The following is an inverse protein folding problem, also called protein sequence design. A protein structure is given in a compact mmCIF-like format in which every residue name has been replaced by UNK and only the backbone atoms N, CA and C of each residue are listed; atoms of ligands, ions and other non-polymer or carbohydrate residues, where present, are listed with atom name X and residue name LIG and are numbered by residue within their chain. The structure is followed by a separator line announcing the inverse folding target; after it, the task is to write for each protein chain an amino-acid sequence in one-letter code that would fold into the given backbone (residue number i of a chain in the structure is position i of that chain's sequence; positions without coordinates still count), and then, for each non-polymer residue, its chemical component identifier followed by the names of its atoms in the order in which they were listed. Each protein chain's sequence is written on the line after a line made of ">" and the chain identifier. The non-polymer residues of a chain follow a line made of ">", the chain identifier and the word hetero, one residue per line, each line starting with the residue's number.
data_IF_807859298768
#
_entry.id   IF_807859298768
#
_cell.length_a   1.000
_cell.length_b   1.000
_cell.length_c   1.000
_cell.angle_alpha   90.00
_cell.angle_beta   90.00
_cell.angle_gamma   90.00
#
_symmetry.space_group_name_H-M   'P 1'
#
loop_
_entity.id
_entity.type
_entity.pdbx_description
1 polymer ?
#
# COMPACT_ATOMS: atom_id res chain seq x y z
N UNK A 1 -8.79 7.06 -20.81
CA UNK A 1 -9.64 6.94 -19.42
C UNK A 1 -10.55 5.97 -19.62
N UNK A 2 -9.99 4.49 -19.76
CA UNK A 2 -10.89 3.19 -19.86
C UNK A 2 -10.21 1.89 -19.18
N UNK A 3 -9.97 2.18 -18.41
CA UNK A 3 -9.27 0.79 -17.91
C UNK A 3 -9.93 -0.12 -16.32
N UNK A 4 -11.17 0.59 -16.25
CA UNK A 4 -12.33 0.43 -15.05
C UNK A 4 -13.14 -1.33 -15.88
N UNK A 5 -13.39 -0.90 -16.90
CA UNK A 5 -13.96 -2.21 -17.71
C UNK A 5 -13.24 -2.95 -18.20
N UNK A 6 -11.80 -3.15 -17.91
CA UNK A 6 -11.10 -4.05 -18.32
C UNK A 6 -10.38 -4.80 -16.88
N UNK A 7 -10.95 -4.15 -15.86
CA UNK A 7 -10.64 -4.74 -14.64
C UNK A 7 -11.15 -4.32 -13.56
N UNK A 8 -13.13 -4.46 -13.63
CA UNK A 8 -13.97 -4.29 -12.70
C UNK A 8 -13.28 -4.69 -11.80
N UNK A 9 -13.89 -3.45 -10.27
CA UNK A 9 -13.35 -4.08 -9.00
C UNK A 9 -14.26 -5.47 -8.38
N UNK A 10 -14.53 -6.43 -7.71
CA UNK A 10 -14.64 -7.29 -7.40
C UNK A 10 -15.57 -6.93 -6.19
N UNK A 11 -17.02 -7.31 -5.67
CA UNK A 11 -17.28 -7.04 -4.75
C UNK A 11 -16.58 -7.23 -3.08
N UNK A 12 -16.07 -8.22 -3.35
CA UNK A 12 -14.69 -8.49 -1.90
C UNK A 12 -13.72 -6.72 -2.28
N UNK A 13 -13.28 -6.55 -3.34
CA UNK A 13 -12.59 -5.08 -3.06
C UNK A 13 -13.55 -3.99 -3.11
N UNK A 14 -14.95 -3.92 -3.38
CA UNK A 14 -15.22 -2.75 -3.15
C UNK A 14 -15.86 -2.91 -1.34
N UNK A 15 -15.83 -3.97 -0.85
CA UNK A 15 -16.53 -4.12 0.46
C UNK A 15 -15.04 -3.39 1.18
N UNK A 16 -13.88 -4.14 0.99
CA UNK A 16 -12.69 -4.00 1.82
C UNK A 16 -12.04 -2.41 1.81
N UNK A 17 -12.74 -1.60 0.92
CA UNK A 17 -12.01 -0.57 0.44
C UNK A 17 -13.58 0.38 1.15
N UNK A 18 -14.62 -0.19 1.24
CA UNK A 18 -15.84 1.07 2.07
C UNK A 18 -15.05 0.48 3.80
N UNK A 19 -15.37 -0.45 3.99
CA UNK A 19 -14.73 -0.70 5.30
C UNK A 19 -13.47 -0.03 5.70
N UNK A 20 -12.87 0.05 5.37
CA UNK A 20 -11.26 -0.01 5.41
C UNK A 20 -11.09 1.76 6.12
N UNK A 21 -12.06 2.44 4.38
CA UNK A 21 -12.59 3.96 4.72
C UNK A 21 -13.18 4.25 5.73
N UNK A 22 -14.56 3.67 5.99
CA UNK A 22 -15.22 4.14 7.61
C UNK A 22 -14.51 4.11 8.91
N UNK A 23 -13.86 2.96 8.62
CA UNK A 23 -12.75 2.62 9.98
C UNK A 23 -11.56 4.04 9.88
N UNK A 24 -10.86 4.24 9.06
CA UNK A 24 -10.13 5.50 9.04
C UNK A 24 -10.94 6.58 9.22
N UNK A 25 -11.87 6.74 8.66
CA UNK A 25 -13.02 8.05 9.11
C UNK A 25 -13.08 7.75 10.50
N UNK A 26 -13.27 6.62 11.25
CA UNK A 26 -13.97 6.58 12.90
C UNK A 26 -12.58 7.19 13.69
N UNK A 27 -11.40 6.93 13.36
CA UNK A 27 -9.86 6.91 13.67
C UNK A 27 -9.70 8.25 13.70
N UNK A 28 -9.65 8.86 12.26
CA UNK A 28 -9.22 10.57 12.44
C UNK A 28 -10.53 11.16 13.02
N UNK A 29 -11.56 11.32 13.14
CA UNK A 29 -12.65 11.90 14.30
C UNK A 29 -12.76 11.44 15.86
N UNK A 30 -11.84 10.58 16.10
CA UNK A 30 -11.47 10.23 17.30
C UNK A 30 -12.77 9.18 17.85
N UNK A 31 -13.49 8.67 17.40
CA UNK A 31 -14.81 7.64 17.86
C UNK A 31 -14.25 6.19 18.18
N UNK A 32 -12.66 5.91 16.94
CA UNK A 32 -12.17 4.78 17.16
C UNK A 32 -10.70 4.69 17.96
N UNK A 33 -10.61 4.18 19.26
CA UNK A 33 -8.92 4.69 19.48
C UNK A 33 -7.42 4.14 18.70
N UNK A 34 -8.31 3.14 18.20
CA UNK A 34 -7.15 1.99 17.67
C UNK A 34 -5.99 3.39 16.70
N UNK A 35 -5.10 2.52 16.47
CA UNK A 35 -3.87 3.99 15.88
C UNK A 35 -3.86 3.15 14.20
N UNK A 36 -4.24 3.83 13.39
CA UNK A 36 -3.75 3.86 11.56
C UNK A 36 -2.13 3.86 11.31
N UNK A 37 -2.45 2.65 11.21
CA UNK A 37 -0.64 2.45 10.64
C UNK A 37 -1.12 2.09 8.95
N UNK A 38 -0.20 3.22 8.16
CA UNK A 38 -0.20 2.76 6.42
C UNK A 38 1.71 2.03 6.76
N UNK A 39 2.01 0.81 6.32
CA UNK A 39 2.92 0.34 6.19
C UNK A 39 2.90 -0.50 5.29
N UNK A 40 4.50 -0.53 4.45
CA UNK A 40 4.64 -1.76 3.45
C UNK A 40 5.87 -1.38 2.23
N UNK A 41 6.19 -1.92 1.50
CA UNK A 41 7.38 -1.48 0.63
C UNK A 41 7.59 0.27 0.05
N UNK A 42 8.48 0.28 0.15
CA UNK A 42 9.11 1.74 -0.52
C UNK A 42 8.12 2.40 -1.88
N UNK A 43 8.36 1.06 -2.56
CA UNK A 43 7.86 1.25 -4.10
C UNK A 43 7.33 0.17 -4.68
N UNK A 44 6.53 -0.29 -5.51
CA UNK A 44 6.26 -1.66 -5.93
C UNK A 44 7.01 -1.44 -7.11
N UNK A 45 7.92 -2.67 -7.50
CA UNK A 45 8.08 -3.03 -9.00
C UNK A 45 8.39 -4.46 -8.72
N UNK A 46 8.16 -5.57 -7.79
CA UNK A 46 7.31 -6.51 -8.45
C UNK A 46 5.82 -7.09 -7.80
N UNK A 47 5.15 -7.24 -8.70
CA UNK A 47 3.48 -7.79 -8.25
C UNK A 47 3.52 -8.98 -6.95
N UNK A 48 4.28 -9.68 -7.61
CA UNK A 48 4.42 -11.38 -7.24
C UNK A 48 5.13 -11.02 -5.54
N UNK A 49 5.90 -10.37 -5.57
CA UNK A 49 6.63 -10.10 -4.14
C UNK A 49 5.73 -9.29 -2.77
N UNK A 50 4.53 -8.33 -3.84
CA UNK A 50 3.98 -7.26 -3.50
C UNK A 50 2.59 -8.13 -2.71
N UNK A 51 2.53 -9.10 -3.25
CA UNK A 51 1.31 -10.17 -3.02
C UNK A 51 1.44 -10.47 -1.44
N UNK A 52 2.83 -11.63 -1.52
CA UNK A 52 3.53 -12.25 -0.02
C UNK A 52 3.31 -10.89 0.73
N UNK A 53 3.93 -9.98 0.33
CA UNK A 53 3.94 -9.41 1.62
C UNK A 53 2.66 -9.15 1.73
N UNK A 54 1.35 -8.98 1.49
CA UNK A 54 0.10 -8.46 1.84
C UNK A 54 -0.54 -9.98 2.45
N UNK A 55 0.12 -11.29 2.18
CA UNK A 55 -0.89 -12.61 2.79
C UNK A 55 0.17 -12.02 4.29
N UNK A 56 1.26 -11.84 4.19
CA UNK A 56 2.13 -11.76 5.63
C UNK A 56 1.34 -10.58 6.49
N UNK A 57 1.30 -9.66 6.09
CA UNK A 57 0.61 -8.93 6.52
C UNK A 57 -0.66 -8.69 7.44
N UNK A 58 -1.56 -9.47 6.20
CA UNK A 58 -3.23 -9.75 6.87
C UNK A 58 -3.07 -10.50 8.03
N UNK A 59 -2.05 -11.57 8.14
CA UNK A 59 -1.71 -12.28 9.32
C UNK A 59 -2.10 -11.17 10.43
N UNK A 60 -0.68 -10.16 10.46
CA UNK A 60 -0.60 -9.50 11.24
C UNK A 60 -1.98 -8.47 11.67
N UNK A 61 -2.59 -7.89 10.29
CA UNK A 61 -3.57 -7.09 10.41
C UNK A 61 -5.09 -8.16 11.48
N UNK A 62 -4.97 -9.00 11.35
CA UNK A 62 -5.86 -9.79 12.49
C UNK A 62 -5.49 -10.27 13.62
N UNK A 63 -4.24 -10.58 13.88
CA UNK A 63 -3.80 -10.49 15.19
C UNK A 63 -3.77 -9.20 15.82
N UNK A 64 -3.15 -7.77 15.38
CA UNK A 64 -3.51 -6.49 15.88
C UNK A 64 -5.17 -5.79 15.76
N UNK A 65 -5.96 -6.43 15.09
CA UNK A 65 -7.19 -5.85 14.67
C UNK A 65 -7.91 -4.88 16.00
N UNK A 66 -7.80 -5.23 17.41
CA UNK A 66 -8.39 -4.63 18.43
C UNK A 66 -8.08 -3.27 18.79
N UNK A 67 -6.28 -2.99 18.09
CA UNK A 67 -5.34 -2.13 18.72
C UNK A 67 -4.93 -1.34 17.02
N UNK A 68 -4.97 -1.78 16.31
CA UNK A 68 -4.29 -1.18 14.67
C UNK A 68 -5.48 -1.44 13.60
N UNK A 69 -5.41 -0.28 12.79
CA UNK A 69 -6.05 -0.49 11.64
C UNK A 69 -4.83 -0.15 10.41
N UNK A 70 -4.24 -1.68 10.29
CA UNK A 70 -3.26 -1.94 9.64
C UNK A 70 -4.11 -1.36 7.82
N UNK A 71 -2.76 -0.54 6.78
CA UNK A 71 -3.42 -0.15 5.36
C UNK A 71 -2.19 -0.66 4.89
N UNK A 72 -2.06 -1.46 3.99
CA UNK A 72 -1.28 -1.36 3.13
C UNK A 72 -0.39 -0.34 2.31
N UNK A 73 0.68 -0.26 2.38
CA UNK A 73 0.87 0.91 1.51
C UNK A 73 1.63 0.64 0.01
N UNK A 74 0.72 0.81 -1.25
CA UNK A 74 0.84 0.48 -2.60
C UNK A 74 1.65 1.87 -3.46
N UNK A 75 2.40 2.06 -3.31
CA UNK A 75 2.81 3.01 -4.38
C UNK A 75 3.88 2.67 -5.64
N UNK A 76 3.75 3.12 -6.42
CA UNK A 76 3.77 2.84 -8.04
C UNK A 76 5.26 3.59 -8.66
N UNK A 77 5.11 4.64 -8.18
CA UNK A 77 6.29 6.07 -8.64
C UNK A 77 6.53 6.49 -7.44
N UNK A 78 7.88 6.92 -7.39
CA UNK A 78 8.32 7.71 -6.71
C UNK A 78 8.55 9.46 -7.57
N UNK A 79 8.00 10.54 -6.75
CA UNK A 79 7.86 11.74 -7.46
C UNK A 79 9.44 11.90 -7.40
N UNK A 80 9.84 11.96 -8.14
CA UNK A 80 11.37 12.23 -8.83
C UNK A 80 11.65 13.85 -9.31
N UNK A 81 12.05 15.37 -8.38
CA UNK A 81 12.07 16.17 -8.94
C UNK A 81 13.18 16.30 -10.16
N UNK A 82 12.87 17.27 -10.99
CA UNK A 82 13.89 16.41 -12.49
C UNK A 82 14.50 18.04 -12.09
N UNK A 83 15.75 17.85 -11.36
CA UNK A 83 17.01 18.31 -11.13
C UNK A 83 17.77 17.45 -10.43
N UNK A 84 18.98 16.86 -11.69
CA UNK A 84 20.33 16.78 -10.79
C UNK A 84 20.26 15.18 -10.24
N UNK A 85 20.66 14.29 -10.95
CA UNK A 85 21.48 13.20 -10.66
C UNK A 85 21.24 11.81 -11.49
N UNK A 86 21.32 11.77 -12.91
CA UNK A 86 21.28 11.10 -13.46
C UNK A 86 23.01 10.76 -13.42
N UNK A 87 23.80 10.27 -12.98
CA UNK A 87 25.08 9.81 -12.82
C UNK A 87 25.53 9.45 -11.16
N UNK A 88 25.56 8.19 -11.12
CA UNK A 88 25.77 7.36 -10.10
C UNK A 88 25.30 6.35 -9.60
N UNK A 89 24.88 5.37 -10.66
CA UNK A 89 25.41 4.03 -10.18
C UNK A 89 25.15 3.07 -11.54
N UNK A 90 26.05 3.51 -12.56
CA UNK A 90 26.26 2.73 -13.96
C UNK A 90 28.14 2.38 -14.02
N UNK A 91 28.40 1.86 -12.13
CA UNK A 91 29.89 1.19 -11.94
C UNK A 91 30.22 0.29 -11.68
N UNK A 92 29.60 -0.75 -12.60
CA UNK A 92 29.59 -2.09 -11.94
C UNK A 92 29.59 -3.01 -13.92
N UNK A 93 30.56 -2.29 -14.38
CA UNK A 93 30.78 -2.89 -15.60
C UNK A 93 32.22 -2.63 -15.98
N UNK A 94 33.04 -3.82 -15.89
CA UNK A 94 34.78 -4.00 -15.97
C UNK A 94 35.47 -4.23 -14.16
N UNK A 95 34.85 -5.40 -14.20
CA UNK A 95 35.71 -6.37 -13.50
C UNK A 95 35.63 -7.85 -13.91
#
# INVERSE_FOLDING_TARGET
>A
MRSWKKFPATENAANTVAHARKAIHQILKGHDDRLLVVIGPCSIHDPAAAKEYAERLLALREELKGELEIVMRVYFEKPRTTVGLERADQRSAYG
#
